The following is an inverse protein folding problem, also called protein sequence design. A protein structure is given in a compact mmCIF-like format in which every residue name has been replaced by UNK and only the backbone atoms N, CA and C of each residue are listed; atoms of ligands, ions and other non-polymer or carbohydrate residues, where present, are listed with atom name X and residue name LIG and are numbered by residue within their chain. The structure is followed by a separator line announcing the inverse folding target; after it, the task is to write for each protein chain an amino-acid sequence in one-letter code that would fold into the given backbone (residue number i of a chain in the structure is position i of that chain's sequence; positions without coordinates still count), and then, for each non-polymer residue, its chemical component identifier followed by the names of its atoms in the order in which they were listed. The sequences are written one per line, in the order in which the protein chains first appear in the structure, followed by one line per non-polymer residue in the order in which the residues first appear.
data_IF_906412112918
#
_entry.id   IF_906412112918
#
_cell.length_a   1.000
_cell.length_b   1.000
_cell.length_c   1.000
_cell.angle_alpha   90.00
_cell.angle_beta   90.00
_cell.angle_gamma   90.00
#
_symmetry.space_group_name_H-M   'P 1'
#
loop_
_entity.id
_entity.type
_entity.pdbx_description
1 polymer ?
#
# COMPACT_ATOMS: atom_id res chain seq x y z
N UNK A 1 1.48 1.00 -13.03
CA UNK A 1 0.52 1.84 -13.53
C UNK A 1 -0.12 2.66 -12.86
N UNK A 2 0.45 4.61 -13.48
CA UNK A 2 -0.26 5.20 -12.61
C UNK A 2 -1.74 5.48 -12.99
N UNK A 3 -2.02 6.10 -11.33
CA UNK A 3 -3.73 6.17 -11.77
C UNK A 3 -3.98 7.20 -12.61
N UNK A 4 -4.86 7.43 -13.92
CA UNK A 4 -5.01 8.22 -15.08
C UNK A 4 -6.34 8.37 -14.48
N UNK A 5 -6.52 9.63 -13.63
CA UNK A 5 -7.85 9.99 -13.73
C UNK A 5 -8.36 10.80 -14.65
N UNK A 6 -8.01 10.90 -15.72
CA UNK A 6 -8.45 11.64 -17.19
C UNK A 6 -9.17 10.55 -17.72
N UNK A 7 -9.11 9.24 -17.57
CA UNK A 7 -10.48 8.76 -18.19
C UNK A 7 -11.80 8.33 -17.47
N UNK A 8 -12.03 9.00 -16.37
CA UNK A 8 -13.10 9.00 -15.37
C UNK A 8 -12.97 8.69 -14.26
N UNK A 9 -13.39 9.25 -13.24
CA UNK A 9 -13.22 9.10 -11.37
C UNK A 9 -13.67 8.20 -11.24
N UNK A 10 -15.30 7.43 -12.03
CA UNK A 10 -16.31 6.38 -11.83
C UNK A 10 -15.53 5.13 -12.11
N UNK A 11 -14.72 5.13 -13.69
CA UNK A 11 -14.66 3.86 -13.93
C UNK A 11 -12.85 3.31 -12.74
N UNK A 12 -12.48 4.40 -12.67
CA UNK A 12 -11.10 4.15 -12.02
C UNK A 12 -10.98 3.41 -10.65
N UNK A 13 -12.45 4.07 -9.79
CA UNK A 13 -13.03 2.99 -8.28
C UNK A 13 -13.57 2.00 -8.63
N UNK A 14 -14.16 1.58 -9.83
CA UNK A 14 -14.78 0.61 -10.38
C UNK A 14 -13.38 -0.69 -10.09
N UNK A 15 -12.83 -0.06 -11.10
CA UNK A 15 -11.79 -1.01 -10.94
C UNK A 15 -10.74 -0.96 -9.78
N UNK A 16 -10.23 -0.48 -9.34
CA UNK A 16 -9.52 0.09 -7.79
C UNK A 16 -10.50 -1.03 -6.76
N UNK A 17 -11.77 -0.32 -6.72
CA UNK A 17 -12.42 -1.16 -5.08
C UNK A 17 -12.41 -2.99 -5.65
N UNK A 18 -12.01 -3.32 -6.79
CA UNK A 18 -12.06 -5.07 -7.18
C UNK A 18 -10.80 -5.25 -6.91
N UNK A 19 -9.81 -4.40 -7.77
CA UNK A 19 -8.52 -4.70 -7.54
C UNK A 19 -7.84 -5.21 -5.97
N UNK A 20 -8.57 -4.02 -5.21
CA UNK A 20 -7.83 -3.78 -3.86
C UNK A 20 -8.93 -4.93 -2.92
N UNK A 21 -9.95 -5.33 -3.39
CA UNK A 21 -11.03 -5.98 -2.40
C UNK A 21 -9.70 -7.51 -2.34
N UNK A 22 -9.35 -8.01 -3.98
CA UNK A 22 -8.41 -8.84 -4.32
C UNK A 22 -7.43 -8.85 -3.65
N UNK A 23 -6.25 -8.03 -4.05
CA UNK A 23 -5.07 -8.16 -3.51
C UNK A 23 -4.68 -7.58 -2.70
N UNK A 24 -5.24 -6.76 -1.46
CA UNK A 24 -5.07 -6.39 0.01
C UNK A 24 -5.76 -6.94 1.22
N UNK A 25 -7.55 -7.27 0.89
CA UNK A 25 -8.37 -7.82 1.70
C UNK A 25 -8.80 -9.36 1.54
N UNK A 26 -8.32 -9.79 0.28
CA UNK A 26 -8.53 -11.66 0.27
C UNK A 26 -8.10 -11.96 1.38
N UNK A 27 -8.97 -13.44 1.78
CA UNK A 27 -8.11 -13.95 3.06
C UNK A 27 -7.78 -15.33 3.07
N UNK A 28 -7.07 -15.19 1.37
CA UNK A 28 -6.82 -16.51 1.15
C UNK A 28 -5.45 -16.84 2.10
N UNK A 29 -5.40 -17.94 2.63
CA UNK A 29 -4.77 -18.25 3.63
C UNK A 29 -3.14 -18.07 3.48
N UNK A 30 -2.26 -18.33 4.59
CA UNK A 30 -0.53 -17.38 4.55
C UNK A 30 -0.20 -17.71 3.59
N UNK A 31 0.45 -17.36 2.79
CA UNK A 31 0.99 -17.43 1.38
C UNK A 31 1.87 -18.43 1.84
N UNK A 32 2.30 -19.60 0.49
CA UNK A 32 3.67 -20.47 1.53
C UNK A 32 5.26 -19.56 1.17
N UNK A 33 5.09 -19.06 -0.15
CA UNK A 33 6.52 -18.42 -0.22
C UNK A 33 6.47 -17.14 1.03
N UNK A 34 5.62 -16.51 1.47
CA UNK A 34 6.01 -15.30 2.30
C UNK A 34 6.08 -16.26 3.68
N UNK A 35 5.67 -17.12 3.96
CA UNK A 35 5.92 -18.44 5.29
C UNK A 35 7.17 -18.61 5.08
N UNK A 36 7.81 -19.57 4.10
CA UNK A 36 9.23 -19.81 3.57
C UNK A 36 10.18 -18.69 3.84
N UNK A 37 9.88 -17.49 3.38
CA UNK A 37 10.74 -16.50 2.98
C UNK A 37 10.88 -15.57 4.80
N UNK A 38 9.87 -16.20 5.91
CA UNK A 38 9.78 -15.36 7.16
C UNK A 38 10.47 -16.62 8.08
N UNK A 39 10.42 -17.81 7.80
CA UNK A 39 11.05 -18.86 8.39
C UNK A 39 12.68 -19.01 7.95
N UNK A 40 12.73 -18.44 6.67
CA UNK A 40 14.10 -18.26 6.61
C UNK A 40 14.95 -17.00 7.03
N UNK A 41 13.92 -16.07 6.76
CA UNK A 41 14.44 -14.50 8.12
C UNK A 41 14.66 -15.06 9.30
N UNK A 42 13.94 -15.61 10.26
CA UNK A 42 13.70 -16.13 11.29
C UNK A 42 15.18 -16.91 11.92
N UNK A 43 15.89 -17.60 10.67
CA UNK A 43 17.51 -18.41 11.58
C UNK A 43 18.29 -17.11 11.85
N UNK A 44 17.68 -15.73 11.10
CA UNK A 44 18.86 -14.20 11.15
C UNK A 44 18.62 -13.74 12.89
N UNK A 45 19.38 -13.35 13.24
CA UNK A 45 19.21 -12.38 14.48
C UNK A 45 18.85 -11.26 13.82
N UNK A 46 19.18 -10.41 12.87
CA UNK A 46 18.76 -9.45 12.22
C UNK A 46 18.53 -9.38 10.94
N UNK A 47 17.25 -8.99 10.55
CA UNK A 47 16.77 -8.46 8.86
C UNK A 47 16.19 -7.40 9.09
N UNK A 48 15.43 -6.95 7.50
CA UNK A 48 14.66 -5.78 7.66
C UNK A 48 13.98 -6.32 6.61
N UNK A 49 13.09 -5.72 6.12
CA UNK A 49 12.41 -5.87 4.55
C UNK A 49 12.03 -4.13 4.05
N UNK A 50 12.19 -3.82 3.38
CA UNK A 50 11.86 -3.16 2.14
C UNK A 50 11.02 -3.71 0.72
N UNK A 51 9.83 -3.25 0.87
CA UNK A 51 8.65 -3.31 0.01
C UNK A 51 8.25 -2.11 -0.90
N UNK A 52 8.33 -2.38 -2.65
CA UNK A 52 7.03 -1.23 -2.87
C UNK A 52 5.96 -2.18 -2.87
N UNK A 53 6.10 -2.91 -2.47
CA UNK A 53 4.50 -3.67 -2.71
C UNK A 53 3.38 -2.84 -1.68
N UNK A 54 2.39 -2.80 -1.73
CA UNK A 54 0.99 -2.14 -1.49
C UNK A 54 0.05 -2.96 -0.58
N UNK A 55 0.02 -4.05 -0.60
CA UNK A 55 -0.82 -5.01 -0.42
C UNK A 55 -0.80 -6.08 1.29
N UNK A 56 0.21 -5.49 1.94
CA UNK A 56 0.60 -5.84 3.13
C UNK A 56 0.83 -7.20 3.60
N UNK A 57 1.43 -7.79 2.64
CA UNK A 57 1.59 -9.63 2.31
C UNK A 57 2.28 -9.58 3.52
N UNK A 58 3.52 -9.24 4.01
CA UNK A 58 4.70 -9.31 4.82
C UNK A 58 3.93 -9.40 6.03
N UNK A 59 3.00 -8.27 6.12
CA UNK A 59 2.29 -8.49 8.16
C UNK A 59 1.35 -9.09 7.79
N UNK A 60 0.25 -9.58 6.71
CA UNK A 60 -0.64 -10.57 6.56
C UNK A 60 0.05 -12.05 7.08
N UNK A 61 1.42 -12.18 6.73
CA UNK A 61 2.25 -13.38 6.76
C UNK A 61 3.27 -13.49 8.20
N UNK A 62 2.70 -12.73 8.90
CA UNK A 62 3.39 -12.81 10.54
C UNK A 62 4.52 -12.20 10.71
N UNK A 63 5.19 -11.25 9.71
CA UNK A 63 6.32 -10.15 9.21
C UNK A 63 6.38 -9.51 11.09
N UNK A 64 7.08 -9.28 11.64
CA UNK A 64 6.74 -7.91 12.58
C UNK A 64 7.02 -6.53 11.71
N UNK A 65 5.75 -5.93 11.62
CA UNK A 65 5.60 -4.66 11.24
C UNK A 65 6.30 -3.21 11.31
N UNK A 66 7.36 -3.68 12.63
CA UNK A 66 8.67 -2.67 12.59
C UNK A 66 9.96 -3.03 11.64
N UNK A 67 9.93 -4.39 11.71
CA UNK A 67 11.03 -4.76 10.77
C UNK A 67 10.67 -4.64 9.27
N UNK A 68 9.46 -3.96 8.77
CA UNK A 68 9.26 -3.66 7.64
C UNK A 68 8.93 -2.82 7.21
N UNK A 69 9.44 -1.97 6.11
CA UNK A 69 9.09 -0.14 5.45
C UNK A 69 8.59 -0.57 4.47
N UNK A 70 7.18 -0.13 3.67
CA UNK A 70 6.82 0.17 2.66
C UNK A 70 6.54 1.92 2.06
N UNK A 71 7.58 2.10 1.24
CA UNK A 71 7.75 3.70 0.87
C UNK A 71 6.81 3.61 0.14
N UNK A 72 5.65 2.71 -0.82
CA UNK A 72 5.16 3.23 -2.00
C UNK A 72 3.84 3.13 -1.33
N UNK A 73 3.50 3.33 0.11
CA UNK A 73 2.01 3.27 0.92
C UNK A 73 1.55 2.17 0.82
N UNK A 74 0.05 1.75 1.04
CA UNK A 74 -0.53 0.50 1.33
C UNK A 74 -1.72 0.60 0.42
N UNK A 75 -2.75 -0.49 0.36
CA UNK A 75 -4.21 -0.38 -0.24
C UNK A 75 -5.00 -0.74 1.07
N UNK A 76 -4.33 -0.55 2.31
CA UNK A 76 -4.80 -0.46 3.60
C UNK A 76 -5.42 0.88 3.72
N UNK A 77 -4.58 1.38 3.21
CA UNK A 77 -5.39 3.09 3.56
C UNK A 77 -6.08 3.99 2.66
N UNK A 78 -6.51 5.00 2.60
CA UNK A 78 -7.00 5.93 2.28
C UNK A 78 -6.25 7.39 2.75
N UNK A 79 -6.40 8.56 1.24
CA UNK A 79 -5.56 9.49 1.98
C UNK A 79 -6.55 11.00 0.87
N UNK A 80 -6.57 12.09 1.19
CA UNK A 80 -6.46 13.19 0.13
C UNK A 80 -5.77 13.44 -0.83
N UNK A 81 -6.58 13.85 -1.71
CA UNK A 81 -5.77 14.10 -3.29
C UNK A 81 -5.00 15.85 -3.02
N UNK A 82 -5.53 16.51 -2.31
CA UNK A 82 -5.39 17.73 -2.35
C UNK A 82 -4.38 17.87 -0.94
N UNK A 83 -4.01 16.89 -0.14
CA UNK A 83 -3.57 16.35 1.49
C UNK A 83 -3.81 17.54 1.88
N UNK A 84 -5.08 17.88 2.49
CA UNK A 84 -5.53 18.76 3.36
C UNK A 84 -5.37 19.18 4.60
N UNK A 85 -4.81 17.26 5.04
CA UNK A 85 -4.23 17.52 6.22
C UNK A 85 -3.08 16.18 6.11
N UNK A 86 -2.35 15.87 7.14
CA UNK A 86 -1.36 14.72 7.29
C UNK A 86 -2.20 13.22 7.23
N UNK A 87 -3.13 13.71 7.41
CA UNK A 87 -3.90 11.76 8.11
C UNK A 87 -4.07 10.92 6.78
N UNK A 88 -4.54 10.07 7.24
CA UNK A 88 -4.87 8.56 6.66
C UNK A 88 -5.72 7.60 7.43
N UNK A 89 -6.68 7.40 6.19
CA UNK A 89 -7.88 6.47 6.95
C UNK A 89 -7.96 4.67 6.43
N UNK A 90 -8.34 4.05 6.92
CA UNK A 90 -8.56 3.00 6.48
C UNK A 90 -9.77 2.61 5.15
N UNK A 91 -9.10 1.88 4.88
CA UNK A 91 -9.75 2.07 3.21
C UNK A 91 -10.48 0.58 3.54
N UNK A 92 -10.98 0.10 4.14
CA UNK A 92 -11.16 -1.67 4.24
C UNK A 92 -13.02 -0.93 4.09
N UNK A 93 -13.49 0.01 5.24
CA UNK A 93 -14.87 0.30 4.31
C UNK A 93 -15.43 1.21 2.87
N UNK A 94 -14.47 1.50 2.45
CA UNK A 94 -14.80 1.67 0.91
C UNK A 94 -15.16 0.29 0.22
N UNK A 95 -14.40 -0.48 0.83
CA UNK A 95 -14.45 -1.88 0.28
C UNK A 95 -15.78 -2.52 0.19
N UNK A 96 -15.89 -2.98 1.93
CA UNK A 96 -17.22 -3.51 1.96
C UNK A 96 -18.47 -2.67 1.57
N UNK A 97 -18.66 -0.94 1.40
CA UNK A 97 -20.02 -0.30 1.45
C UNK A 97 -19.72 -0.20 -0.21
N UNK A 98 -18.81 0.35 -0.87
CA UNK A 98 -18.84 0.67 -2.45
C UNK A 98 -18.82 -0.51 -3.41
N UNK A 99 -18.07 -1.50 -3.39
CA UNK A 99 -17.91 -2.43 -4.37
C UNK A 99 -19.03 -3.47 -4.84
N UNK A 100 -19.78 -3.37 -3.90
CA UNK A 100 -21.35 -4.14 -4.12
C UNK A 100 -21.99 -2.93 -4.88
N UNK A 101 -21.70 -1.98 -5.21
CA UNK A 101 -22.29 -0.87 -5.99
C UNK A 101 -21.94 -0.82 -7.36
N UNK A 102 -20.94 -1.29 -7.52
CA UNK A 102 -20.25 -1.21 -9.15
C UNK A 102 -20.91 -1.99 -9.51
N UNK A 103 -20.92 -1.72 -10.78
CA UNK A 103 -22.24 -2.48 -12.22
C UNK A 103 -21.47 -2.83 -12.70
N UNK A 104 -21.86 -4.51 -12.83
CA UNK A 104 -20.96 -5.14 -13.09
C UNK A 104 -20.85 -5.18 -14.83
N UNK A 105 -21.82 -4.79 -15.63
CA UNK A 105 -21.15 -4.69 -16.96
C UNK A 105 -20.62 -4.00 -17.32
N UNK A 106 -20.62 -2.62 -16.36
CA UNK A 106 -19.76 -1.04 -17.08
C UNK A 106 -18.74 -1.13 -16.37
N UNK A 107 -18.47 -1.99 -15.15
CA UNK A 107 -17.60 -1.53 -14.18
C UNK A 107 -17.26 -0.11 -13.57
N UNK A 108 -18.77 0.74 -13.64
CA UNK A 108 -18.66 2.38 -13.19
C UNK A 108 -19.27 1.82 -11.84
N UNK A 109 -18.44 3.03 -10.81
CA UNK A 109 -19.02 3.37 -9.84
C UNK A 109 -19.83 4.45 -9.77
N UNK A 110 -21.16 4.80 -9.49
CA UNK A 110 -22.18 6.12 -9.50
C UNK A 110 -21.86 7.12 -8.94
N UNK A 111 -21.31 8.39 -9.78
CA UNK A 111 -20.78 10.07 -9.54
C UNK A 111 -20.91 10.37 -7.63
N UNK A 112 -22.39 9.75 -7.60
CA UNK A 112 -22.70 10.20 -5.53
C UNK A 112 -22.08 9.67 -4.26
N UNK A 113 -21.44 7.67 -5.05
CA UNK A 113 -20.83 7.29 -4.42
C UNK A 113 -19.36 7.59 -4.80
N UNK A 114 -19.04 8.06 -5.01
CA UNK A 114 -17.56 8.60 -5.29
C UNK A 114 -17.11 9.00 -3.61
N UNK A 115 -15.79 8.31 -2.76
CA UNK A 115 -15.79 8.31 -1.82
C UNK A 115 -14.85 9.87 -1.89
N UNK A 116 -15.28 10.72 -0.92
CA UNK A 116 -14.82 11.96 -0.55
C UNK A 116 -13.73 12.01 0.93
N UNK A 117 -13.21 13.22 1.06
CA UNK A 117 -12.21 13.40 2.09
C UNK A 117 -12.98 13.91 3.11
N UNK A 118 -12.77 13.29 4.47
CA UNK A 118 -13.57 13.49 5.28
C UNK A 118 -13.59 14.84 5.76
N UNK A 119 -12.49 15.99 5.44
CA UNK A 119 -11.93 17.00 6.54
C UNK A 119 -12.48 18.16 5.54
N UNK A 120 -12.42 18.05 3.76
CA UNK A 120 -12.34 18.99 3.35
C UNK A 120 -13.59 18.57 1.74
N UNK A 121 -13.87 17.39 1.94
CA UNK A 121 -15.12 17.26 1.18
C UNK A 121 -14.18 16.49 -0.40
N UNK A 122 -13.55 17.06 -0.82
CA UNK A 122 -12.26 16.82 -1.75
C UNK A 122 -12.06 14.97 -2.09
N UNK A 123 -11.30 15.03 -3.30
CA UNK A 123 -10.97 13.75 -3.75
C UNK A 123 -10.26 13.06 -3.23
N UNK A 124 -10.72 12.01 -3.01
CA UNK A 124 -9.50 10.68 -1.82
C UNK A 124 -8.94 10.23 -2.75
N UNK A 125 -7.66 9.01 -2.30
CA UNK A 125 -7.83 7.89 -2.70
C UNK A 125 -6.97 6.99 -1.80
N UNK A 126 -6.76 6.06 -2.64
CA UNK A 126 -5.52 4.83 -1.65
C UNK A 126 -4.16 5.48 -1.64
N UNK A 127 -3.61 5.11 -0.11
CA UNK A 127 -2.78 5.88 0.07
C UNK A 127 -1.82 5.08 -0.64
N UNK A 128 -1.03 5.29 -1.61
CA UNK A 128 -0.17 4.96 -2.54
C UNK A 128 0.63 5.93 -3.62
N UNK A 129 1.86 5.92 -3.05
CA UNK A 129 2.69 6.75 -4.31
C UNK A 129 2.51 6.84 -5.68
N UNK A 130 1.88 7.84 -6.51
CA UNK A 130 1.39 7.83 -7.56
C UNK A 130 1.53 9.21 -8.09
N UNK A 131 1.62 10.25 -7.15
CA UNK A 131 1.68 11.36 -7.19
C UNK A 131 2.23 12.20 -6.20
N UNK A 132 2.34 13.94 -6.43
CA UNK A 132 2.61 15.01 -5.60
C UNK A 132 2.01 15.19 -4.25
N UNK A 133 0.77 14.49 -4.83
CA UNK A 133 -0.21 14.46 -3.31
C UNK A 133 -0.34 13.41 -2.27
N UNK A 134 1.13 12.17 -2.67
CA UNK A 134 1.18 11.07 -1.50
C UNK A 134 1.30 11.65 -0.21
N UNK A 135 0.52 11.15 0.96
CA UNK A 135 0.92 11.62 2.40
C UNK A 135 1.81 10.65 3.31
N UNK A 136 2.54 11.13 3.59
CA UNK A 136 4.08 10.52 3.67
C UNK A 136 3.98 9.98 5.25
N UNK A 137 3.65 10.63 5.72
CA UNK A 137 3.45 10.55 7.17
C UNK A 137 3.48 8.75 8.31
N UNK A 138 2.49 8.02 7.71
CA UNK A 138 2.33 7.10 8.12
C UNK A 138 3.29 5.88 8.07
N UNK A 139 4.41 6.34 7.13
CA UNK A 139 5.94 5.65 6.62
C UNK A 139 6.72 6.51 7.20
N UNK A 140 6.72 7.42 7.95
CA UNK A 140 8.07 7.85 8.59
C UNK A 140 8.39 7.12 9.81
N UNK A 141 7.59 6.28 10.48
CA UNK A 141 8.45 5.21 11.58
C UNK A 141 8.74 4.11 10.84
N UNK A 142 8.29 3.39 9.75
CA UNK A 142 9.01 2.60 8.80
C UNK A 142 10.26 3.02 8.52
N UNK A 143 10.67 4.13 7.94
CA UNK A 143 11.68 4.96 7.43
C UNK A 143 12.83 4.78 8.27
N UNK A 144 12.34 5.56 9.82
CA UNK A 144 13.07 5.78 10.86
C UNK A 144 13.82 4.13 11.67
N UNK A 145 12.69 3.07 11.64
CA UNK A 145 13.48 1.84 11.45
C UNK A 145 14.47 0.89 10.68
N UNK A 146 14.17 1.43 9.28
CA UNK A 146 14.91 1.09 8.63
C UNK A 146 16.18 1.73 8.12
N UNK A 147 16.71 3.06 8.46
CA UNK A 147 17.59 4.21 9.01
C UNK A 147 17.93 3.81 10.05
N UNK A 148 17.56 3.21 10.98
CA UNK A 148 18.41 2.59 12.63
C UNK A 148 18.63 1.42 12.17
N UNK A 149 18.37 0.39 11.65
CA UNK A 149 19.03 -0.98 10.89
C UNK A 149 20.03 -0.85 10.46
N UNK A 150 19.70 0.32 9.36
CA UNK A 150 21.18 0.16 8.21
C UNK A 150 22.22 0.58 9.34
N UNK A 151 21.82 1.52 10.12
CA UNK A 151 23.24 2.43 11.19
C UNK A 151 23.93 1.19 12.10
N UNK A 152 22.68 0.59 12.26
CA UNK A 152 23.29 -0.60 13.49
C UNK A 152 24.67 -1.72 12.72
N UNK A 153 24.02 -2.13 11.75
CA UNK A 153 24.58 -2.89 10.84
C UNK A 153 25.87 -2.73 9.44
N UNK A 154 25.90 -1.64 9.55
CA UNK A 154 26.99 -0.73 8.78
C UNK A 154 28.18 -1.70 8.69
N UNK A 155 28.91 -2.22 9.90
CA UNK A 155 29.90 -2.93 9.93
C UNK A 155 30.22 -4.60 9.58
N UNK A 156 28.43 -4.91 9.86
CA UNK A 156 28.61 -6.47 9.72
C UNK A 156 28.61 -6.59 8.43
N UNK A 157 28.42 -8.28 7.70
CA UNK A 157 28.24 -8.66 6.86
C UNK A 157 26.97 -9.16 6.47
N UNK A 158 26.20 -7.79 5.12
CA UNK A 158 25.18 -7.74 5.00
C UNK A 158 25.13 -8.88 3.71
N UNK A 159 23.95 -9.80 3.76
CA UNK A 159 23.19 -9.73 2.23
C UNK A 159 22.19 -9.19 2.03
N UNK A 160 21.92 -8.86 0.89
CA UNK A 160 20.78 -8.23 0.10
C UNK A 160 20.28 -9.16 -0.84
N UNK A 161 19.26 -9.32 -0.43
CA UNK A 161 18.19 -10.37 -1.80
C UNK A 161 16.69 -9.42 -2.03
N UNK A 162 16.78 -9.69 -3.43
CA UNK A 162 16.41 -8.75 -4.13
C UNK A 162 14.99 -9.35 -4.73
N UNK A 163 14.23 -9.64 -4.71
CA UNK A 163 13.20 -10.29 -5.17
C UNK A 163 11.57 -9.35 -6.08
N UNK A 164 11.43 -10.03 -7.31
CA UNK A 164 10.76 -9.72 -8.02
C UNK A 164 10.86 -8.19 -8.58
N UNK A 165 11.96 -7.01 -7.90
CA UNK A 165 11.97 -5.73 -8.27
C UNK A 165 11.95 -5.82 -9.67
N UNK A 166 11.64 -4.44 -10.41
CA UNK A 166 11.53 -4.49 -11.83
C UNK A 166 11.93 -2.64 -11.98
N UNK A 167 12.06 -2.44 -13.43
CA UNK A 167 12.49 -1.04 -13.21
C UNK A 167 11.23 0.26 -13.37
N UNK A 168 10.01 -0.08 -12.73
CA UNK A 168 8.52 0.44 -12.83
C UNK A 168 8.86 1.41 -11.92
N UNK A 169 9.61 1.59 -10.70
CA UNK A 169 9.80 2.58 -9.85
C UNK A 169 10.51 4.10 -9.95
N UNK A 170 10.27 4.80 -11.40
CA UNK A 170 10.97 5.88 -11.04
C UNK A 170 10.46 7.08 -10.14
N UNK A 171 11.32 8.07 -9.32
CA UNK A 171 10.73 8.99 -8.80
C UNK A 171 9.70 10.26 -9.56
N UNK A 172 8.79 10.33 -9.22
CA UNK A 172 7.47 10.64 -10.00
C UNK A 172 8.67 12.69 -9.49
N UNK A 173 9.41 12.53 -10.96
CA UNK A 173 10.16 14.31 -11.12
C UNK A 173 8.88 14.78 -11.79
#
# INVERSE_FOLDING_TARGET
MMANFSEGENLLWGYYLQNVAETRFDSSEPHPVYQTLRQISDQFAEWFVVTTNVDSLFERNGFDPQRVYSPQGDYGLGQCRKPCTPDTWPSKPWIDNLLPKVDRNTQLLADQDLPRCPNCGGPTFFNVRCAHWFVEEPWKKGRRNWEHWLAHNRTNNIVSIDIGSGFNTHPCG
#
